data_IF_261380847460
#
_entry.id   IF_261380847460
#
_cell.length_a   1.000
_cell.length_b   1.000
_cell.length_c   1.000
_cell.angle_alpha   90.00
_cell.angle_beta   90.00
_cell.angle_gamma   90.00
#
_symmetry.space_group_name_H-M   'P 1'
#
loop_
_entity.id
_entity.type
_entity.pdbx_description
1 polymer ?
#
# COMPACT_ATOMS: atom_id res chain seq x y z
N UNK A 1 -39.03 18.79 -30.77
CA UNK A 1 -38.38 17.33 -29.83
C UNK A 1 -38.00 17.25 -28.69
N UNK A 2 -39.25 16.48 -27.99
CA UNK A 2 -38.65 15.99 -26.10
C UNK A 2 -37.79 15.21 -26.09
N UNK A 3 -36.71 15.30 -25.89
CA UNK A 3 -35.71 14.45 -25.57
C UNK A 3 -36.06 13.71 -24.36
N UNK A 4 -36.63 12.28 -24.40
CA UNK A 4 -37.30 11.85 -23.45
C UNK A 4 -35.75 11.14 -22.83
N UNK A 5 -35.72 11.73 -21.92
CA UNK A 5 -34.41 10.95 -21.02
C UNK A 5 -34.59 9.71 -20.68
N UNK A 6 -34.32 8.35 -20.81
CA UNK A 6 -34.49 6.78 -20.17
C UNK A 6 -34.72 7.50 -18.53
N UNK A 7 -35.85 6.72 -17.92
CA UNK A 7 -36.08 6.85 -16.49
C UNK A 7 -34.73 6.14 -16.02
N UNK A 8 -34.41 6.31 -15.40
CA UNK A 8 -33.38 5.17 -14.91
C UNK A 8 -34.01 4.40 -13.28
N UNK A 9 -34.41 3.05 -13.40
CA UNK A 9 -35.01 2.50 -12.59
C UNK A 9 -34.17 2.71 -10.99
N UNK A 10 -33.12 2.58 -10.92
CA UNK A 10 -32.37 2.61 -10.32
C UNK A 10 -30.91 3.25 -10.22
N UNK A 11 -30.71 4.07 -9.42
CA UNK A 11 -29.33 4.79 -9.36
C UNK A 11 -28.54 4.61 -8.05
N UNK A 12 -27.20 4.78 -7.85
CA UNK A 12 -26.44 5.67 -6.83
C UNK A 12 -26.09 6.47 -6.27
N UNK A 13 -26.84 7.12 -4.88
CA UNK A 13 -25.91 8.28 -4.98
C UNK A 13 -24.77 8.31 -3.99
N UNK A 14 -23.85 9.35 -4.55
CA UNK A 14 -22.38 9.30 -3.94
C UNK A 14 -22.17 10.43 -2.71
N UNK A 15 -22.20 10.90 -1.45
CA UNK A 15 -22.07 12.02 -0.82
C UNK A 15 -20.13 12.13 -0.82
N UNK A 16 -19.67 13.05 -1.57
CA UNK A 16 -18.74 13.69 -1.60
C UNK A 16 -18.02 14.49 -0.38
N UNK A 17 -18.88 15.12 -0.08
CA UNK A 17 -18.52 15.85 1.32
C UNK A 17 -18.70 14.60 2.44
N UNK A 18 -19.55 13.50 2.63
CA UNK A 18 -19.60 12.61 3.76
C UNK A 18 -17.67 11.67 3.53
N UNK A 19 -17.11 11.62 2.20
CA UNK A 19 -16.51 11.43 1.92
C UNK A 19 -15.16 12.11 2.50
N UNK A 20 -15.00 13.67 2.40
CA UNK A 20 -14.35 14.32 2.99
C UNK A 20 -14.23 14.15 4.48
N UNK A 21 -15.68 14.12 5.09
CA UNK A 21 -15.83 14.47 6.35
C UNK A 21 -15.14 13.05 7.12
N UNK A 22 -15.22 12.00 6.72
CA UNK A 22 -15.15 10.74 7.14
C UNK A 22 -12.71 10.77 7.35
N UNK A 23 -12.45 10.97 6.02
CA UNK A 23 -11.28 11.13 5.50
C UNK A 23 -10.55 12.24 6.81
N UNK A 24 -11.21 13.46 7.50
CA UNK A 24 -10.89 14.30 8.44
C UNK A 24 -10.95 13.59 9.65
N UNK A 25 -12.17 13.46 10.12
CA UNK A 25 -12.21 12.63 11.22
C UNK A 25 -11.39 11.55 11.42
N UNK A 26 -10.99 10.33 10.43
CA UNK A 26 -10.30 9.06 9.98
C UNK A 26 -8.97 10.18 11.08
N UNK A 27 -8.28 11.01 10.32
CA UNK A 27 -6.76 11.54 10.08
C UNK A 27 -6.97 12.07 11.66
N UNK A 28 -8.58 12.81 12.58
CA UNK A 28 -7.96 13.43 13.89
C UNK A 28 -7.63 12.37 14.41
N UNK A 29 -7.77 11.23 14.25
CA UNK A 29 -7.36 10.06 15.43
C UNK A 29 -6.33 9.31 14.99
N UNK A 30 -5.58 10.18 14.75
CA UNK A 30 -4.16 9.10 14.11
C UNK A 30 -3.43 9.71 15.31
N UNK A 31 -2.21 9.27 15.21
CA UNK A 31 -0.78 10.03 15.73
C UNK A 31 -0.01 10.79 14.82
N UNK A 32 0.36 11.95 15.82
CA UNK A 32 1.41 13.19 15.01
C UNK A 32 1.81 12.39 13.84
N UNK A 33 2.12 12.59 12.38
CA UNK A 33 2.50 12.38 11.69
C UNK A 33 2.66 11.40 10.99
N UNK A 34 1.93 10.42 11.25
CA UNK A 34 0.96 9.68 10.78
C UNK A 34 0.54 9.79 9.37
N UNK A 35 1.03 8.81 8.57
CA UNK A 35 0.07 9.21 6.97
C UNK A 35 -1.23 8.56 6.46
N UNK A 36 -1.45 8.90 6.13
CA UNK A 36 -3.26 7.90 5.08
C UNK A 36 -2.67 7.71 3.91
N UNK A 37 -3.10 6.42 3.55
CA UNK A 37 -2.95 6.07 2.12
C UNK A 37 -4.03 5.11 1.64
N UNK A 38 -4.66 6.06 1.65
CA UNK A 38 -6.76 5.65 1.14
C UNK A 38 -6.39 4.96 -0.33
N UNK A 39 -6.81 3.41 0.03
CA UNK A 39 -7.35 2.50 -0.77
C UNK A 39 -8.38 2.78 -2.42
N UNK A 40 -8.14 2.98 -3.28
CA UNK A 40 -9.03 3.61 -4.07
C UNK A 40 -8.82 2.75 -5.24
N UNK A 41 -8.82 1.11 -4.67
CA UNK A 41 -8.76 0.28 -5.85
C UNK A 41 -10.17 -0.05 -6.24
N UNK A 42 -10.32 -1.02 -7.39
CA UNK A 42 -12.18 -1.44 -7.63
C UNK A 42 -12.82 -0.18 -7.96
N UNK A 43 -11.93 0.82 -8.68
CA UNK A 43 -12.91 2.16 -9.25
C UNK A 43 -13.50 2.55 -7.85
N UNK A 44 -12.46 3.11 -6.76
CA UNK A 44 -12.31 3.31 -5.49
C UNK A 44 -14.13 2.45 -4.50
N UNK A 45 -14.00 1.39 -5.27
CA UNK A 45 -14.89 0.80 -3.87
C UNK A 45 -16.39 0.75 -4.71
N UNK A 46 -16.55 1.42 -5.83
CA UNK A 46 -17.32 1.78 -6.68
C UNK A 46 -18.07 3.29 -6.50
N UNK A 47 -17.27 3.82 -5.88
CA UNK A 47 -17.69 5.48 -5.81
C UNK A 47 -17.07 5.94 -6.88
N UNK A 48 -16.16 5.55 -7.96
CA UNK A 48 -15.66 6.21 -8.70
C UNK A 48 -14.47 6.89 -8.74
N UNK A 49 -13.80 6.23 -9.23
CA UNK A 49 -11.92 6.82 -8.78
C UNK A 49 -11.95 8.28 -9.15
N UNK A 50 -12.09 8.68 -10.41
CA UNK A 50 -11.74 10.07 -10.47
C UNK A 50 -11.88 11.38 -9.39
N UNK A 51 -13.40 10.71 -9.19
CA UNK A 51 -14.08 11.42 -8.01
C UNK A 51 -13.40 11.08 -6.79
N UNK A 52 -13.20 10.46 -5.98
CA UNK A 52 -12.12 10.05 -4.87
C UNK A 52 -11.03 10.64 -5.08
N UNK A 53 -10.14 9.91 -6.22
CA UNK A 53 -9.05 11.01 -5.95
C UNK A 53 -8.96 12.70 -5.93
N UNK A 54 -9.89 12.88 -6.92
CA UNK A 54 -10.24 14.62 -7.10
C UNK A 54 -10.58 15.44 -5.41
N UNK A 55 -11.71 14.51 -4.84
CA UNK A 55 -12.06 14.68 -3.59
C UNK A 55 -10.75 14.91 -2.50
N UNK A 56 -10.18 13.78 -2.63
CA UNK A 56 -9.55 13.37 -1.32
C UNK A 56 -7.79 14.20 -1.45
N UNK A 57 -7.42 14.47 -2.66
CA UNK A 57 -6.45 15.22 -3.06
C UNK A 57 -5.59 16.50 -2.33
N UNK A 58 -6.98 17.45 -2.08
CA UNK A 58 -6.94 18.67 -1.20
C UNK A 58 -6.56 18.17 -0.06
N UNK A 59 -6.80 17.15 0.68
CA UNK A 59 -6.98 16.82 1.91
C UNK A 59 -5.64 16.20 2.46
N UNK A 60 -4.76 16.12 1.46
CA UNK A 60 -2.98 15.89 1.91
C UNK A 60 -2.96 14.31 2.22
N UNK A 61 -3.67 13.59 1.63
CA UNK A 61 -3.38 11.88 1.96
C UNK A 61 -1.81 11.64 1.10
N UNK A 62 -1.05 11.10 2.27
CA UNK A 62 0.10 10.63 2.05
C UNK A 62 0.47 9.97 0.86
N UNK A 63 -0.76 9.17 -0.02
CA UNK A 63 -0.49 8.50 -1.29
C UNK A 63 -1.80 8.03 -1.58
N UNK A 64 -1.77 7.20 -2.78
CA UNK A 64 -2.62 6.25 -3.03
C UNK A 64 -2.78 5.21 -2.95
N UNK A 65 -3.25 4.22 -2.46
CA UNK A 65 -3.68 2.39 -2.56
C UNK A 65 -4.38 2.18 -3.79
N UNK A 66 -3.66 1.32 -4.48
CA UNK A 66 -4.43 0.50 -5.89
C UNK A 66 -3.82 -0.77 -6.17
N UNK A 67 -4.96 -1.39 -6.75
CA UNK A 67 -4.33 -3.12 -6.34
C UNK A 67 -3.74 -3.66 -8.01
N UNK A 68 -3.43 -2.45 -8.90
CA UNK A 68 -3.38 -3.01 -10.03
C UNK A 68 -2.15 -1.86 -10.95
N UNK A 69 -1.40 -1.60 -11.53
CA UNK A 69 -0.55 -1.30 -12.52
C UNK A 69 -1.82 -0.12 -13.21
N UNK A 70 -2.84 -0.61 -14.05
CA UNK A 70 -3.46 -0.21 -14.65
C UNK A 70 -4.14 1.09 -13.88
N UNK A 71 -4.91 0.70 -12.32
CA UNK A 71 -5.60 1.38 -11.65
C UNK A 71 -4.38 2.53 -10.99
N UNK A 72 -3.01 2.15 -10.74
CA UNK A 72 -2.05 3.29 -10.57
C UNK A 72 -1.89 3.96 -11.53
N UNK A 73 -1.73 3.65 -13.02
CA UNK A 73 -1.69 4.60 -14.08
C UNK A 73 -2.74 5.36 -14.60
N UNK A 74 -3.65 5.01 -13.98
CA UNK A 74 -5.05 5.86 -14.35
C UNK A 74 -5.24 7.13 -12.32
N UNK A 75 -4.88 6.46 -12.00
CA UNK A 75 -4.42 7.63 -11.06
C UNK A 75 -3.70 8.94 -11.11
N UNK A 76 -2.68 7.98 -11.53
CA UNK A 76 -1.59 8.93 -12.66
C UNK A 76 -2.13 9.96 -13.17
N UNK A 77 -3.08 9.49 -14.18
CA UNK A 77 -3.56 10.44 -15.26
C UNK A 77 -3.83 11.53 -14.66
N UNK A 78 -5.26 11.17 -13.47
CA UNK A 78 -5.51 12.16 -12.73
C UNK A 78 -4.76 13.52 -12.24
N UNK A 79 -3.31 13.40 -12.49
CA UNK A 79 -2.95 14.46 -12.03
C UNK A 79 -1.78 14.72 -10.46
N UNK A 80 -2.25 13.17 -9.97
CA UNK A 80 -1.64 13.04 -8.23
C UNK A 80 -0.35 13.00 -8.78
N UNK A 81 0.77 13.43 -7.78
CA UNK A 81 2.27 13.36 -7.95
C UNK A 81 2.35 12.78 -7.14
N UNK A 82 2.12 12.29 -6.03
CA UNK A 82 2.72 11.72 -4.90
C UNK A 82 2.83 10.05 -5.05
N UNK A 83 2.81 9.32 -4.19
CA UNK A 83 3.34 8.46 -4.22
C UNK A 83 1.66 7.65 -4.24
N UNK A 84 1.86 6.25 -5.02
CA UNK A 84 0.80 5.08 -5.64
C UNK A 84 1.79 3.96 -5.24
N UNK A 85 0.38 3.50 -4.05
CA UNK A 85 1.38 2.22 -4.09
C UNK A 85 0.33 0.98 -4.67
N UNK A 86 1.01 -0.08 -5.54
CA UNK A 86 0.20 -1.19 -6.32
C UNK A 86 0.50 -2.36 -5.41
N UNK A 87 -0.66 -2.89 -4.85
CA UNK A 87 -0.78 -3.75 -3.62
C UNK A 87 -0.90 -5.38 -4.27
N UNK A 88 -1.37 -5.33 -5.34
CA UNK A 88 -1.04 -6.91 -5.86
C UNK A 88 0.12 -7.36 -6.59
N UNK A 89 0.89 -8.21 -6.39
CA UNK A 89 1.91 -8.77 -6.80
C UNK A 89 1.74 -8.17 -8.39
N UNK A 90 2.99 -7.57 -8.64
CA UNK A 90 3.11 -7.26 -10.06
C UNK A 90 4.07 -8.05 -10.95
N UNK A 91 4.24 -8.03 -12.00
CA UNK A 91 4.67 -9.16 -12.96
C UNK A 91 6.49 -8.62 -13.40
N UNK A 92 7.78 -9.32 -13.06
CA UNK A 92 8.82 -8.49 -13.83
C UNK A 92 8.81 -7.34 -14.80
N UNK A 93 8.33 -8.28 -15.95
CA UNK A 93 7.34 -7.87 -16.82
C UNK A 93 6.94 -6.07 -16.97
N UNK A 94 5.99 -5.86 -15.81
CA UNK A 94 5.41 -4.41 -15.47
C UNK A 94 6.62 -3.26 -15.59
N UNK A 95 7.64 -3.57 -14.76
CA UNK A 95 8.68 -3.13 -13.96
C UNK A 95 8.97 -1.50 -15.31
N UNK A 96 8.75 -1.89 -16.02
CA UNK A 96 9.36 -0.69 -17.58
C UNK A 96 8.05 0.73 -17.17
N UNK A 97 6.53 -0.07 -16.87
CA UNK A 97 5.45 1.01 -16.71
C UNK A 97 6.07 1.74 -15.09
N UNK A 98 6.09 0.57 -14.53
CA UNK A 98 6.04 0.62 -12.68
C UNK A 98 6.93 2.01 -12.44
N UNK A 99 8.11 2.16 -13.40
CA UNK A 99 9.34 3.09 -13.19
C UNK A 99 8.84 4.66 -13.50
N UNK A 100 8.64 4.07 -15.10
CA UNK A 100 7.67 5.08 -16.12
C UNK A 100 7.10 6.15 -15.18
N UNK A 101 5.94 5.27 -14.98
CA UNK A 101 4.66 5.78 -13.97
C UNK A 101 4.61 6.20 -12.41
N UNK A 102 6.11 6.03 -12.00
CA UNK A 102 6.45 6.32 -10.78
C UNK A 102 5.58 5.86 -9.70
N UNK A 103 5.16 4.46 -10.05
CA UNK A 103 4.43 3.37 -9.03
C UNK A 103 5.15 2.76 -8.15
N UNK A 104 5.03 2.36 -7.10
CA UNK A 104 5.70 1.56 -5.79
C UNK A 104 5.35 0.40 -5.62
N UNK A 105 5.19 -0.80 -6.37
CA UNK A 105 4.92 -2.18 -6.20
C UNK A 105 4.84 -2.50 -5.02
N UNK A 106 4.09 -3.00 -4.31
CA UNK A 106 4.26 -4.53 -3.01
C UNK A 106 4.80 -5.21 -3.68
N UNK A 107 5.95 -6.07 -3.07
CA UNK A 107 7.08 -7.17 -3.10
C UNK A 107 6.66 -8.08 -2.30
N UNK A 108 5.67 -9.46 -2.43
CA UNK A 108 6.09 -10.11 -1.38
C UNK A 108 6.87 -10.96 -1.24
N UNK A 109 8.61 -11.33 -1.34
CA UNK A 109 9.34 -12.10 -1.90
C UNK A 109 10.35 -12.34 -2.22
N UNK A 110 11.69 -13.01 -2.27
CA UNK A 110 12.43 -12.38 -2.48
C UNK A 110 13.08 -13.04 -3.82
N UNK A 111 12.30 -13.92 -4.39
CA UNK A 111 12.20 -14.26 -6.15
C UNK A 111 11.50 -12.97 -7.02
N UNK A 112 10.42 -12.43 -6.27
CA UNK A 112 10.64 -11.44 -7.57
C UNK A 112 11.04 -10.32 -6.88
N UNK A 113 11.51 -10.00 -5.87
CA UNK A 113 12.35 -8.78 -5.34
C UNK A 113 13.34 -8.62 -6.10
N UNK A 114 14.22 -10.43 -6.69
CA UNK A 114 15.26 -10.11 -7.83
C UNK A 114 15.32 -9.80 -8.86
N UNK A 115 14.19 -10.70 -9.54
CA UNK A 115 13.87 -10.53 -11.17
C UNK A 115 13.40 -8.88 -11.18
N UNK A 116 12.69 -7.95 -10.20
CA UNK A 116 12.49 -6.68 -10.48
C UNK A 116 13.94 -5.89 -10.24
N UNK A 117 14.54 -6.15 -9.66
CA UNK A 117 16.01 -5.57 -9.15
C UNK A 117 16.32 -6.04 -10.95
N UNK A 118 16.91 -7.01 -11.37
CA UNK A 118 17.06 -7.12 -12.20
C UNK A 118 16.82 -6.26 -13.72
N UNK A 119 15.72 -6.53 -13.73
CA UNK A 119 14.74 -5.69 -14.60
C UNK A 119 15.00 -4.13 -14.55
N UNK A 120 15.01 -3.78 -13.02
CA UNK A 120 14.58 -2.30 -12.77
C UNK A 120 16.70 -1.68 -13.46
N UNK A 121 17.99 -2.51 -13.17
CA UNK A 121 18.81 -2.40 -13.54
C UNK A 121 19.51 -2.46 -14.61
N UNK A 122 18.77 -3.42 -15.79
CA UNK A 122 18.50 -3.34 -17.13
C UNK A 122 17.96 -2.07 -17.70
N UNK A 123 17.38 -1.76 -17.00
CA UNK A 123 16.19 0.01 -17.70
C UNK A 123 17.22 0.80 -17.08
N UNK A 124 18.54 0.71 -16.32
CA UNK A 124 18.99 2.17 -16.08
C UNK A 124 18.37 2.83 -15.37
N UNK A 125 16.97 2.30 -14.01
CA UNK A 125 16.30 2.83 -13.57
C UNK A 125 16.53 2.16 -11.72
N UNK A 126 15.87 2.96 -11.03
CA UNK A 126 15.45 2.73 -9.62
C UNK A 126 14.57 2.55 -9.10
N UNK A 127 13.52 1.60 -8.95
CA UNK A 127 12.47 1.18 -8.62
C UNK A 127 12.09 0.96 -7.24
N UNK A 128 11.36 2.47 -6.67
CA UNK A 128 10.84 2.32 -5.26
C UNK A 128 9.35 1.17 -5.14
N UNK A 129 10.13 0.21 -4.06
CA UNK A 129 8.92 -0.40 -3.47
C UNK A 129 8.75 -0.41 -2.00
N UNK A 130 7.82 -1.67 -1.87
CA UNK A 130 7.31 -2.11 -0.36
C UNK A 130 7.10 -3.70 -0.01
N UNK A 131 8.23 -3.85 0.89
CA UNK A 131 8.41 -4.89 1.57
C UNK A 131 7.20 -5.74 1.98
N UNK A 132 6.46 -6.66 1.46
CA UNK A 132 5.15 -7.07 2.05
C UNK A 132 5.60 -8.82 3.13
N UNK A 133 5.14 -8.27 4.27
CA UNK A 133 5.81 -9.31 5.51
C UNK A 133 4.18 -10.12 5.96
N UNK A 134 4.04 -11.45 5.73
CA UNK A 134 2.87 -12.36 6.03
C UNK A 134 3.40 -12.78 7.65
N UNK A 135 2.25 -11.84 8.55
CA UNK A 135 2.59 -12.52 9.47
C UNK A 135 1.13 -13.11 9.95
N UNK A 136 0.51 -13.64 9.21
CA UNK A 136 -0.43 -14.81 9.15
C UNK A 136 -1.87 -14.44 8.81
N UNK A 137 -1.73 -13.44 7.64
CA UNK A 137 -2.95 -13.21 6.64
C UNK A 137 -2.92 -14.34 5.73
N UNK A 138 -2.02 -14.68 5.09
CA UNK A 138 -2.47 -16.70 4.59
C UNK A 138 -2.14 -16.10 2.64
N UNK A 139 -2.11 -14.77 2.71
CA UNK A 139 -2.50 -14.63 1.03
C UNK A 139 -1.13 -13.71 0.77
N UNK A 140 -0.34 -12.84 0.73
CA UNK A 140 0.97 -12.80 0.29
C UNK A 140 1.58 -12.10 0.94
N UNK A 141 2.93 -12.46 0.72
CA UNK A 141 4.10 -11.79 1.75
C UNK A 141 5.37 -12.77 2.32
N UNK A 142 6.34 -12.01 2.26
CA UNK A 142 7.32 -13.03 2.86
C UNK A 142 7.03 -13.52 4.34
N UNK A 143 6.99 -14.65 4.73
CA UNK A 143 6.39 -15.41 5.67
C UNK A 143 7.53 -14.57 6.81
N UNK A 144 6.76 -14.20 7.89
CA UNK A 144 7.49 -13.69 8.96
C UNK A 144 8.93 -14.84 9.57
N UNK A 145 8.70 -16.09 9.24
CA UNK A 145 10.04 -16.68 9.87
C UNK A 145 11.00 -16.93 8.88
N UNK A 146 10.07 -17.19 7.57
CA UNK A 146 11.04 -16.66 6.09
C UNK A 146 12.07 -15.11 6.97
N UNK A 147 11.51 -14.12 6.74
CA UNK A 147 12.25 -12.61 7.01
C UNK A 147 12.80 -12.99 7.80
N UNK A 148 12.71 -13.47 9.00
CA UNK A 148 14.16 -13.37 10.01
C UNK A 148 15.06 -14.51 9.24
N UNK A 149 14.59 -15.64 8.67
CA UNK A 149 16.09 -16.27 8.14
C UNK A 149 16.87 -15.63 7.02
N UNK A 150 15.78 -14.80 6.51
CA UNK A 150 16.35 -14.49 4.81
C UNK A 150 16.85 -13.22 4.89
N UNK A 151 16.47 -12.00 6.03
CA UNK A 151 17.02 -10.76 6.32
C UNK A 151 18.48 -10.87 5.37
N UNK A 152 19.35 -11.24 5.44
CA UNK A 152 20.59 -11.31 4.89
C UNK A 152 20.47 -10.68 3.42
N UNK A 153 19.88 -12.00 2.82
CA UNK A 153 19.51 -12.39 1.48
C UNK A 153 18.76 -10.96 0.82
N UNK A 154 17.96 -10.72 1.88
CA UNK A 154 17.22 -9.28 1.05
C UNK A 154 18.14 -8.13 1.07
N UNK A 155 19.00 -7.86 1.99
CA UNK A 155 20.35 -7.13 2.45
C UNK A 155 20.92 -7.04 0.99
N UNK A 156 21.37 -8.12 0.40
CA UNK A 156 21.88 -8.39 -0.70
C UNK A 156 21.64 -8.30 -1.66
N UNK A 157 20.21 -8.62 -2.06
CA UNK A 157 19.46 -8.04 -2.87
C UNK A 157 19.26 -6.54 -3.15
N UNK A 158 19.01 -6.37 -2.06
CA UNK A 158 19.17 -4.19 -2.05
C UNK A 158 20.76 -4.05 -2.42
N UNK A 159 21.49 -4.40 -2.23
CA UNK A 159 22.95 -3.87 -2.35
C UNK A 159 23.21 -4.29 -3.84
N UNK A 160 22.74 -5.03 -4.43
CA UNK A 160 22.96 -4.93 -5.66
C UNK A 160 22.58 -3.76 -6.89
N UNK A 161 21.38 -2.88 -6.09
CA UNK A 161 20.92 -1.58 -6.96
C UNK A 161 19.52 -1.97 -7.57
N UNK A 162 19.33 -1.15 -7.97
CA UNK A 162 17.71 -1.15 -9.23
C UNK A 162 16.56 -1.25 -7.95
N UNK A 163 16.63 -1.42 -7.08
CA UNK A 163 15.56 -1.35 -6.03
C UNK A 163 16.12 -0.22 -4.79
N UNK A 164 14.60 0.01 -4.23
CA UNK A 164 14.90 1.17 -2.51
C UNK A 164 13.32 0.77 -2.33
N UNK A 165 13.94 0.32 -1.37
CA UNK A 165 13.03 -0.23 -0.28
C UNK A 165 12.40 1.00 0.58
N UNK A 166 11.06 1.44 -0.03
CA UNK A 166 10.37 2.73 0.70
C UNK A 166 9.91 2.46 1.60
N UNK A 167 9.13 1.07 2.13
CA UNK A 167 8.48 0.54 3.73
C UNK A 167 8.27 -0.51 3.41
N UNK A 168 8.11 -1.40 4.56
CA UNK A 168 7.79 -2.51 4.92
C UNK A 168 6.58 -3.19 5.57
N UNK A 169 5.82 -3.51 5.27
CA UNK A 169 4.12 -3.48 5.32
C UNK A 169 3.75 -5.12 6.03
N UNK A 170 2.98 -5.15 6.89
CA UNK A 170 1.93 -6.53 6.80
C UNK A 170 0.75 -6.20 6.70
N UNK A 171 -0.26 -6.72 6.64
CA UNK A 171 -1.77 -7.38 6.78
C UNK A 171 -2.55 -7.64 7.31
N UNK A 172 -3.51 -6.97 8.58
CA UNK A 172 -4.02 -7.59 9.85
C UNK A 172 -5.13 -8.11 9.14
N UNK A 173 -5.40 -9.75 9.85
CA UNK A 173 -6.88 -10.52 9.15
C UNK A 173 -7.91 -10.39 10.25
N UNK A 174 -7.76 -9.94 11.32
CA UNK A 174 -9.34 -9.84 12.14
C UNK A 174 -8.94 -8.86 13.08
N UNK A 175 -8.36 -7.43 12.50
CA UNK A 175 -8.47 -6.26 13.74
C UNK A 175 -9.98 -5.45 13.98
N UNK A 176 -10.78 -5.97 12.93
CA UNK A 176 -12.56 -5.72 13.95
C UNK A 176 -12.80 -6.75 14.43
N UNK A 177 -12.12 -7.90 14.91
CA UNK A 177 -13.24 -9.04 15.41
C UNK A 177 -11.71 -9.65 16.56
N UNK A 178 -11.00 -9.91 16.49
CA UNK A 178 -10.06 -10.10 17.74
C UNK A 178 -8.65 -9.34 17.82
N UNK A 179 -8.62 -8.70 19.18
CA UNK A 179 -7.25 -8.20 19.54
C UNK A 179 -6.21 -9.10 19.86
N UNK A 180 -6.04 -10.49 20.34
CA UNK A 180 -5.45 -11.39 20.54
C UNK A 180 -4.65 -11.69 19.09
N UNK A 181 -5.32 -11.80 17.94
CA UNK A 181 -4.51 -12.11 16.72
C UNK A 181 -4.01 -10.97 16.31
N UNK A 182 -4.61 -10.04 16.03
CA UNK A 182 -3.72 -8.40 15.57
C UNK A 182 -2.88 -8.12 16.66
N UNK A 183 -2.49 -8.76 17.85
CA UNK A 183 -1.72 -8.64 18.70
C UNK A 183 -0.28 -9.41 18.85
N UNK A 184 -0.59 -10.47 18.25
CA UNK A 184 0.20 -11.70 17.73
C UNK A 184 1.17 -11.48 16.57
N UNK A 185 0.06 -11.37 15.28
CA UNK A 185 0.57 -10.75 13.89
C UNK A 185 1.36 -9.23 14.35
N UNK A 186 1.36 -8.41 14.72
CA UNK A 186 2.21 -7.02 15.20
C UNK A 186 3.42 -7.51 15.54
N UNK A 187 3.46 -8.20 16.78
CA UNK A 187 4.62 -9.18 17.04
C UNK A 187 5.36 -10.03 16.56
N UNK A 188 4.70 -10.43 15.43
CA UNK A 188 5.63 -11.13 14.38
C UNK A 188 6.36 -10.29 13.52
N UNK A 189 5.90 -9.57 12.78
CA UNK A 189 6.01 -8.04 12.63
C UNK A 189 6.82 -7.11 12.68
N UNK A 190 7.18 -7.04 13.74
CA UNK A 190 8.10 -6.67 14.94
C UNK A 190 9.50 -7.16 14.93
N UNK A 191 9.37 -8.91 14.85
CA UNK A 191 10.48 -9.55 15.55
C UNK A 191 10.90 -9.79 13.57
N UNK A 192 10.00 -9.53 12.46
CA UNK A 192 10.31 -9.27 11.21
C UNK A 192 11.60 -8.24 10.86
N UNK A 193 10.88 -7.30 10.88
CA UNK A 193 11.63 -5.85 11.32
C UNK A 193 13.04 -5.76 11.62
N UNK A 194 12.75 -6.35 12.60
CA UNK A 194 14.18 -6.08 14.25
C UNK A 194 15.42 -6.75 13.08
N UNK A 195 14.92 -8.08 12.61
CA UNK A 195 15.61 -9.18 12.08
C UNK A 195 16.51 -8.09 10.61
N UNK A 196 15.62 -7.74 9.70
CA UNK A 196 15.96 -6.87 8.63
C UNK A 196 17.17 -5.45 8.83
N UNK A 197 16.74 -4.91 10.20
CA UNK A 197 17.58 -3.54 10.55
C UNK A 197 18.74 -4.33 10.81
N UNK A 198 18.67 -5.48 11.90
CA UNK A 198 19.97 -5.69 12.02
C UNK A 198 20.83 -6.92 10.83
N UNK A 199 20.31 -6.67 10.07
CA UNK A 199 20.96 -7.10 8.49
C UNK A 199 21.34 -6.27 7.53
N UNK A 200 20.91 -5.15 8.08
CA UNK A 200 21.54 -3.46 7.84
C UNK A 200 20.21 -2.99 6.65
N UNK A 201 19.39 -3.30 6.52
CA UNK A 201 17.97 -3.09 5.86
C UNK A 201 17.43 -1.87 6.59
N UNK A 202 17.20 -0.73 6.27
CA UNK A 202 16.78 0.45 6.41
C UNK A 202 15.08 0.07 6.07
N UNK A 203 14.36 -0.11 6.87
CA UNK A 203 12.68 -0.80 6.45
C UNK A 203 11.89 0.09 6.31
N UNK A 204 12.29 1.40 5.68
CA UNK A 204 11.23 2.47 5.49
C UNK A 204 10.52 2.68 6.35
N UNK A 205 8.89 3.28 5.79
CA UNK A 205 7.58 3.88 5.82
C UNK A 205 7.16 2.15 6.56
N UNK A 206 7.03 2.23 8.03
CA UNK A 206 5.89 0.92 8.58
C UNK A 206 4.64 1.18 8.39
N UNK A 207 4.00 0.27 8.24
CA UNK A 207 2.66 0.50 7.77
C UNK A 207 1.73 -1.31 8.29
N UNK A 208 0.76 -0.80 8.98
CA UNK A 208 0.22 -2.66 9.31
C UNK A 208 -1.44 -2.25 9.23
N UNK A 209 -1.63 -0.81 9.34
CA UNK A 209 -2.87 -0.59 10.06
C UNK A 209 -3.87 -0.37 8.97
N UNK A 210 -4.74 -1.53 8.84
CA UNK A 210 -6.46 -1.25 8.21
C UNK A 210 -7.18 -0.46 8.59
N UNK A 211 -8.20 0.21 8.40
CA UNK A 211 -9.40 1.41 8.58
C UNK A 211 -9.75 0.53 10.32
N UNK A 212 -9.95 -0.69 10.23
CA UNK A 212 -10.10 -1.24 11.97
C UNK A 212 -9.27 -1.21 12.68
N UNK A 213 -8.19 -1.88 12.58
CA UNK A 213 -6.61 -1.77 13.38
C UNK A 213 -6.90 0.16 13.81
N UNK A 214 -6.59 1.09 12.55
CA UNK A 214 -6.33 2.26 13.15
C UNK A 214 -7.36 2.85 14.12
N UNK A 215 -8.36 2.74 14.01
CA UNK A 215 -9.59 2.77 14.63
C UNK A 215 -9.52 2.81 16.13
N UNK A 216 -9.12 0.95 16.00
CA UNK A 216 -9.19 0.45 17.59
C UNK A 216 -8.27 0.29 18.23
N UNK A 217 -6.95 0.80 17.46
CA UNK A 217 -5.49 -0.05 18.14
C UNK A 217 -4.51 1.50 18.05
N UNK A 218 -4.10 2.38 18.52
CA UNK A 218 -3.44 4.04 18.13
C UNK A 218 -1.93 3.22 17.84
N UNK A 219 -1.28 2.30 18.40
CA UNK A 219 -0.20 1.60 18.72
C UNK A 219 0.19 0.49 17.57
N UNK A 220 -0.70 0.27 16.47
CA UNK A 220 -0.42 -0.32 15.41
C UNK A 220 -0.23 0.79 14.31
N UNK A 221 -0.59 2.06 14.15
CA UNK A 221 -1.12 2.94 13.31
C UNK A 221 0.66 3.20 12.41
N UNK A 222 1.67 3.35 13.06
CA UNK A 222 2.90 3.31 13.13
C UNK A 222 3.35 4.47 11.85
N UNK A 223 4.02 4.68 10.65
CA UNK A 223 4.28 5.54 10.06
C UNK A 223 2.97 5.98 8.58
N UNK A 224 2.06 4.97 8.40
CA UNK A 224 0.92 4.68 7.35
C UNK A 224 0.29 3.69 8.23
N UNK A 225 -1.28 4.40 7.87
CA UNK A 225 -2.65 3.86 7.85
C UNK A 225 -2.94 3.22 6.50
N UNK A 226 -3.70 2.37 6.21
CA UNK A 226 -4.83 2.32 5.26
C UNK A 226 -6.07 1.99 5.18
#
# INVERSE_FOLDING_TARGET
NVSIEPKRRAWVEVDLDALRSNFGSFAERLPPGCGILPMVKADAYGIGLGRAVRTLTPLGPWGFGVATTDEGIAVRSLGWAGPIVVFSPTLPSDTRALVERRLEPVIPGCDLLAACGLAARAAGASLPFHLEIDTGMGRFGLGWQDAERRAGEVAELLSFGGLRLRGTLTHFHSADTSCEQTTAQWRRFQGALDALRTAGVDTGFVHAANSAAALRYEEYSADLVL
#
